data_IF_932054887936
#
_entry.id   IF_932054887936
#
_cell.length_a   1.000
_cell.length_b   1.000
_cell.length_c   1.000
_cell.angle_alpha   90.00
_cell.angle_beta   90.00
_cell.angle_gamma   90.00
#
_symmetry.space_group_name_H-M   'P 1'
#
loop_
_entity.id
_entity.type
_entity.pdbx_description
1 polymer ?
#
# COMPACT_ATOMS: atom_id res chain seq x y z
N UNK A 1 2.05 1.45 -2.94
CA UNK A 1 2.66 2.28 -2.07
C UNK A 1 1.29 3.51 -1.44
N UNK A 2 0.43 3.49 -2.50
CA UNK A 2 0.03 4.94 -1.99
C UNK A 2 -0.87 4.90 -0.35
N UNK A 3 -0.93 3.76 0.37
CA UNK A 3 -1.78 3.69 1.37
C UNK A 3 -0.41 4.35 2.85
N UNK A 4 0.99 3.66 2.38
CA UNK A 4 1.82 4.03 2.94
C UNK A 4 2.10 5.52 2.84
N UNK A 5 2.12 6.11 1.76
CA UNK A 5 2.16 7.57 1.52
C UNK A 5 0.76 8.36 2.28
N UNK A 6 0.12 8.04 2.13
CA UNK A 6 -1.14 8.64 3.09
C UNK A 6 -1.07 8.46 4.71
N UNK A 7 -0.65 6.87 5.06
CA UNK A 7 -0.21 7.02 6.58
C UNK A 7 0.18 8.22 6.66
N UNK A 8 2.16 8.10 5.77
CA UNK A 8 3.10 9.45 6.37
C UNK A 8 2.38 10.89 6.44
N UNK A 9 1.59 11.34 5.58
CA UNK A 9 1.12 12.20 5.50
C UNK A 9 -0.40 12.70 6.27
N UNK A 10 -0.68 11.45 6.73
CA UNK A 10 -1.70 11.47 8.02
C UNK A 10 -1.14 11.59 9.18
N UNK A 11 0.23 11.09 9.60
CA UNK A 11 1.07 11.82 10.13
C UNK A 11 1.59 13.09 10.66
N UNK A 12 1.59 13.91 9.53
CA UNK A 12 1.68 15.25 9.48
C UNK A 12 0.61 16.10 9.20
N UNK A 13 0.01 16.00 9.23
CA UNK A 13 -1.29 16.83 8.83
C UNK A 13 -1.47 17.32 10.41
N UNK A 14 -2.59 18.40 10.13
CA UNK A 14 -3.10 19.13 11.79
C UNK A 14 -4.56 18.16 12.05
N UNK A 15 -4.52 17.82 13.57
CA UNK A 15 -5.24 16.97 13.61
C UNK A 15 -6.43 17.61 14.77
N UNK A 16 -7.40 18.42 14.12
CA UNK A 16 -8.47 19.09 14.58
C UNK A 16 -9.60 19.33 13.81
N UNK A 17 -10.82 19.65 14.33
CA UNK A 17 -12.00 19.76 13.76
C UNK A 17 -11.87 20.51 12.35
N UNK A 18 -11.33 21.53 12.56
CA UNK A 18 -11.23 22.15 11.22
C UNK A 18 -10.42 21.26 10.06
N UNK A 19 -10.00 20.43 10.11
CA UNK A 19 -9.25 19.67 8.97
C UNK A 19 -10.00 18.43 8.83
N UNK A 20 -11.21 17.65 9.56
CA UNK A 20 -11.45 16.67 9.76
C UNK A 20 -12.33 16.17 8.44
N UNK A 21 -12.74 17.06 7.45
CA UNK A 21 -13.15 16.68 6.33
C UNK A 21 -11.87 16.09 5.41
N UNK A 22 -10.86 16.51 5.32
CA UNK A 22 -9.81 16.44 4.33
C UNK A 22 -9.14 15.44 5.17
N UNK A 23 -8.76 15.12 5.97
CA UNK A 23 -8.71 14.31 7.24
C UNK A 23 -9.33 12.96 6.63
N UNK A 24 -10.73 12.64 6.61
CA UNK A 24 -11.71 11.37 6.39
C UNK A 24 -11.90 11.68 4.58
N UNK A 25 -11.43 12.42 3.98
CA UNK A 25 -11.53 12.71 2.45
C UNK A 25 -10.22 12.01 1.47
N UNK A 26 -9.79 12.60 0.43
CA UNK A 26 -8.37 12.69 -0.28
C UNK A 26 -7.44 11.98 0.61
N UNK A 27 -6.52 12.54 1.70
CA UNK A 27 -5.78 11.96 2.23
C UNK A 27 -5.83 10.79 2.76
N UNK A 28 -7.06 10.08 3.57
CA UNK A 28 -7.21 8.88 3.73
C UNK A 28 -8.01 7.79 2.54
N UNK A 29 -7.99 8.13 1.67
CA UNK A 29 -9.20 7.45 0.86
C UNK A 29 -8.77 6.16 0.22
N UNK A 30 -7.24 5.43 0.46
CA UNK A 30 -6.44 4.22 0.53
C UNK A 30 -6.32 3.68 1.87
N UNK A 31 -6.99 4.11 3.40
CA UNK A 31 -6.47 3.49 4.40
C UNK A 31 -8.35 3.40 4.75
N UNK A 32 -8.58 2.34 5.17
CA UNK A 32 -9.29 1.51 6.03
C UNK A 32 -9.66 2.34 7.15
N UNK A 33 -11.11 2.59 7.68
CA UNK A 33 -11.45 3.32 9.25
C UNK A 33 -10.42 3.22 10.32
N UNK A 34 -10.30 1.60 10.47
CA UNK A 34 -9.46 0.84 11.67
C UNK A 34 -7.95 1.24 11.56
N UNK A 35 -7.71 1.23 10.00
CA UNK A 35 -5.97 2.10 10.01
C UNK A 35 -5.74 3.19 10.44
N UNK A 36 -7.03 4.39 9.88
CA UNK A 36 -6.58 5.75 10.21
C UNK A 36 -6.93 6.10 11.79
N UNK A 37 -7.78 5.26 12.69
CA UNK A 37 -7.90 5.37 13.91
C UNK A 37 -6.78 4.57 14.37
N UNK A 38 -6.15 3.16 14.22
CA UNK A 38 -4.86 2.96 14.94
C UNK A 38 -3.96 4.42 14.46
N UNK A 39 -3.79 4.79 13.75
CA UNK A 39 -2.77 5.62 13.24
C UNK A 39 -2.70 6.74 14.40
N UNK A 40 -3.83 7.31 14.77
CA UNK A 40 -4.22 8.50 15.55
C UNK A 40 -4.05 8.01 16.76
N UNK A 41 -4.38 6.80 17.40
CA UNK A 41 -4.37 6.35 18.61
C UNK A 41 -3.07 6.03 19.04
N UNK A 42 -2.04 5.67 18.46
CA UNK A 42 -0.74 5.59 18.47
C UNK A 42 -0.44 6.75 17.97
N UNK A 43 -0.56 7.55 17.60
CA UNK A 43 0.19 9.38 17.50
C UNK A 43 1.42 9.81 18.58
N UNK A 44 2.41 9.76 18.85
CA UNK A 44 2.86 10.31 19.63
C UNK A 44 3.51 11.80 19.31
N UNK A 45 3.13 12.56 19.46
CA UNK A 45 3.62 14.23 19.26
C UNK A 45 4.72 14.42 19.25
N UNK A 46 5.55 15.58 18.56
CA UNK A 46 6.84 15.32 19.13
C UNK A 46 7.16 16.98 20.09
N UNK A 47 7.91 16.23 21.25
CA UNK A 47 7.78 17.61 21.85
C UNK A 47 7.86 18.57 21.58
N UNK A 48 7.46 19.76 22.41
CA UNK A 48 7.46 21.15 21.87
C UNK A 48 7.42 21.66 20.56
N UNK A 49 7.02 20.59 19.56
CA UNK A 49 6.21 20.90 18.58
C UNK A 49 4.48 21.34 18.15
N UNK A 50 4.21 19.62 19.03
CA UNK A 50 2.23 19.79 19.13
C UNK A 50 1.79 19.44 20.74
N UNK A 51 0.84 20.58 20.73
CA UNK A 51 0.58 20.54 22.54
C UNK A 51 -0.35 19.30 22.74
N UNK A 52 -1.07 18.67 21.92
CA UNK A 52 -2.55 18.05 22.37
C UNK A 52 -2.21 16.85 21.51
N UNK A 53 -2.15 15.47 22.89
CA UNK A 53 -3.29 14.37 22.45
C UNK A 53 -4.37 14.32 21.63
N UNK A 54 -4.84 13.86 20.91
CA UNK A 54 -5.89 14.02 20.34
C UNK A 54 -6.32 13.30 21.55
N UNK A 55 -8.07 14.30 21.54
CA UNK A 55 -9.30 13.90 22.48
C UNK A 55 -10.15 12.67 22.31
N UNK A 56 -10.55 11.79 22.60
CA UNK A 56 -11.34 10.67 22.53
C UNK A 56 -12.63 11.14 21.41
N UNK A 57 -13.40 11.85 21.75
CA UNK A 57 -14.08 12.63 20.85
C UNK A 57 -13.98 13.34 19.60
N UNK A 58 -12.79 13.31 18.99
CA UNK A 58 -12.28 13.78 17.89
C UNK A 58 -12.40 12.10 17.37
N UNK A 59 -11.68 11.70 18.29
CA UNK A 59 -11.36 10.08 17.20
C UNK A 59 -12.77 9.60 17.53
N UNK A 60 -13.83 9.52 17.77
CA UNK A 60 -15.66 9.08 17.28
C UNK A 60 -15.69 9.92 16.44
N UNK A 61 -15.80 11.40 16.21
CA UNK A 61 -16.04 11.81 14.97
C UNK A 61 -15.67 11.28 13.78
N UNK A 62 -13.95 11.20 13.77
CA UNK A 62 -13.50 11.00 12.69
C UNK A 62 -13.60 9.13 12.31
N UNK A 63 -14.22 8.17 13.17
CA UNK A 63 -14.92 6.99 13.38
C UNK A 63 -15.89 7.20 12.62
N UNK A 64 -16.71 8.06 12.74
CA UNK A 64 -18.13 8.06 12.17
C UNK A 64 -18.30 8.05 11.04
N UNK A 65 -17.67 9.17 10.34
CA UNK A 65 -17.06 9.72 9.27
C UNK A 65 -16.62 9.03 8.05
N UNK A 66 -15.62 8.13 9.16
CA UNK A 66 -14.99 7.67 7.98
C UNK A 66 -15.73 6.10 7.60
N UNK A 67 -16.58 5.49 8.76
CA UNK A 67 -17.48 4.53 8.65
C UNK A 67 -18.48 5.11 8.05
N UNK A 68 -19.12 6.14 7.56
CA UNK A 68 -20.13 6.34 7.08
C UNK A 68 -19.87 7.04 5.43
N UNK A 69 -18.79 6.80 4.80
CA UNK A 69 -17.57 6.81 3.83
C UNK A 69 -17.55 6.15 3.36
N UNK A 70 -17.15 4.69 4.36
CA UNK A 70 -17.14 3.09 3.60
C UNK A 70 -18.16 2.40 3.48
N UNK A 71 -19.41 3.30 4.21
CA UNK A 71 -20.60 2.28 3.91
C UNK A 71 -21.26 2.97 2.44
N UNK A 72 -21.13 4.86 2.41
CA UNK A 72 -21.40 5.27 0.97
C UNK A 72 -20.91 4.71 0.07
N UNK A 73 -19.31 4.27 0.28
CA UNK A 73 -18.74 3.85 -1.25
C UNK A 73 -19.11 2.21 -1.24
N UNK A 74 -20.11 1.36 -0.80
CA UNK A 74 -20.42 0.16 -0.69
C UNK A 74 -19.27 -0.70 -0.06
N UNK A 75 -18.59 -0.24 0.85
CA UNK A 75 -17.46 -1.05 1.43
C UNK A 75 -17.83 -2.05 2.64
N UNK A 76 -17.68 -3.16 2.91
CA UNK A 76 -18.04 -3.92 3.92
C UNK A 76 -18.01 -3.80 5.41
N UNK A 77 -18.30 -4.81 6.32
CA UNK A 77 -17.86 -4.30 7.83
C UNK A 77 -16.56 -4.77 7.81
N UNK A 78 -16.47 -6.04 7.58
CA UNK A 78 -14.77 -6.17 6.98
C UNK A 78 -14.18 -4.77 6.57
N UNK A 79 -14.45 -4.38 5.55
CA UNK A 79 -13.68 -3.23 5.11
C UNK A 79 -13.09 -2.04 6.30
N UNK A 80 -13.94 -1.99 7.34
CA UNK A 80 -14.69 -1.15 8.49
C UNK A 80 -13.45 -1.70 9.56
N UNK A 81 -13.26 -3.09 9.88
CA UNK A 81 -12.90 -3.59 10.81
C UNK A 81 -11.29 -4.12 10.55
N UNK A 82 -10.75 -4.21 9.06
CA UNK A 82 -9.55 -4.78 8.82
C UNK A 82 -8.05 -3.80 9.22
N UNK A 83 -7.62 -4.12 9.89
CA UNK A 83 -6.20 -3.41 10.43
C UNK A 83 -5.06 -3.60 9.34
N UNK A 84 -4.83 -4.69 9.28
CA UNK A 84 -3.62 -5.47 8.59
C UNK A 84 -3.45 -5.28 6.90
N UNK A 85 -2.88 -4.96 6.29
CA UNK A 85 -2.93 -5.22 4.99
C UNK A 85 -2.20 -6.46 4.52
N UNK A 86 -2.67 -7.79 3.93
CA UNK A 86 -1.86 -9.04 4.19
C UNK A 86 -1.06 -8.37 2.76
N UNK A 87 0.18 -9.17 3.35
CA UNK A 87 1.59 -8.71 2.42
C UNK A 87 1.20 -9.70 1.48
N UNK A 88 0.31 -9.56 0.21
CA UNK A 88 0.23 -10.23 -1.14
C UNK A 88 1.28 -9.66 -1.53
N UNK A 89 2.52 -9.59 -1.93
CA UNK A 89 3.64 -8.92 -2.74
C UNK A 89 3.89 -9.89 -3.66
N UNK A 90 3.57 -11.11 -3.48
CA UNK A 90 3.56 -12.31 -4.69
C UNK A 90 2.21 -12.04 -5.09
N UNK A 91 2.14 -11.46 -6.76
CA UNK A 91 1.24 -11.75 -7.80
C UNK A 91 1.67 -12.55 -8.47
N UNK A 92 0.51 -13.56 -8.08
CA UNK A 92 0.94 -14.87 -8.98
C UNK A 92 1.84 -15.01 -10.30
N UNK A 93 2.55 -15.93 -10.95
CA UNK A 93 3.36 -15.98 -11.54
C UNK A 93 2.46 -15.99 -12.72
N UNK A 94 2.46 -15.17 -13.67
CA UNK A 94 1.70 -14.71 -15.10
C UNK A 94 2.71 -15.41 -15.79
N UNK A 95 1.96 -16.73 -16.31
CA UNK A 95 2.04 -17.25 -17.69
C UNK A 95 1.45 -17.28 -18.57
N UNK A 96 0.54 -16.15 -18.87
CA UNK A 96 -0.20 -15.80 -20.18
C UNK A 96 0.55 -15.28 -21.20
N UNK A 97 1.31 -14.84 -20.96
CA UNK A 97 2.68 -14.29 -21.79
C UNK A 97 3.44 -15.06 -22.47
N UNK A 98 3.05 -15.25 -23.59
CA UNK A 98 4.04 -16.19 -24.53
C UNK A 98 5.19 -15.65 -25.04
N UNK A 99 6.37 -15.39 -24.39
CA UNK A 99 7.35 -14.73 -24.75
C UNK A 99 8.54 -15.34 -25.51
N UNK A 100 8.22 -15.20 -27.14
CA UNK A 100 9.10 -15.77 -28.12
C UNK A 100 9.96 -15.15 -27.95
N UNK A 101 11.00 -15.77 -28.85
CA UNK A 101 12.61 -15.30 -29.08
C UNK A 101 12.80 -14.94 -30.51
N UNK A 102 13.45 -14.09 -31.08
CA UNK A 102 13.82 -13.90 -32.40
C UNK A 102 15.42 -14.34 -32.95
N UNK A 103 15.86 -15.17 -32.03
CA UNK A 103 17.05 -15.42 -31.92
C UNK A 103 17.12 -16.54 -32.97
N UNK A 104 17.88 -16.40 -34.10
CA UNK A 104 18.18 -17.38 -34.51
C UNK A 104 19.25 -18.48 -34.03
N UNK A 105 19.04 -19.87 -34.01
CA UNK A 105 19.59 -20.73 -33.45
C UNK A 105 21.04 -21.03 -34.19
N UNK A 106 20.80 -20.63 -35.29
CA UNK A 106 21.63 -20.90 -36.61
C UNK A 106 22.78 -20.11 -36.04
N UNK A 107 22.93 -19.19 -35.75
CA UNK A 107 24.04 -18.15 -35.13
C UNK A 107 24.55 -18.18 -34.04
N UNK A 108 24.13 -18.86 -33.13
CA UNK A 108 24.40 -19.76 -31.73
C UNK A 108 25.95 -19.91 -31.75
N UNK A 109 26.54 -19.54 -31.06
CA UNK A 109 28.41 -19.72 -30.65
C UNK A 109 27.87 -19.99 -29.48
N UNK A 110 28.82 -20.90 -28.79
CA UNK A 110 29.63 -21.10 -27.87
C UNK A 110 30.74 -20.70 -27.33
N UNK A 111 30.59 -19.86 -26.38
CA UNK A 111 32.07 -19.46 -25.49
C UNK A 111 32.82 -20.60 -25.17
N UNK A 112 33.97 -20.06 -25.52
CA UNK A 112 35.46 -21.11 -25.18
C UNK A 112 35.58 -21.24 -24.06
N UNK A 113 34.99 -20.27 -23.05
CA UNK A 113 35.10 -20.05 -21.38
C UNK A 113 33.87 -20.82 -20.60
N UNK A 114 32.82 -21.39 -21.31
CA UNK A 114 32.45 -22.36 -21.52
C UNK A 114 32.65 -23.87 -20.85
N UNK A 115 33.67 -24.64 -21.55
CA UNK A 115 34.52 -25.30 -21.37
C UNK A 115 33.29 -26.97 -21.98
N UNK A 116 32.81 -26.26 -22.75
CA UNK A 116 32.03 -27.33 -23.66
C UNK A 116 32.18 -28.02 -24.68
N UNK A 117 33.23 -28.58 -24.30
CA UNK A 117 33.97 -29.09 -25.78
C UNK A 117 33.73 -30.69 -26.06
N UNK A 118 32.67 -31.30 -25.63
CA UNK A 118 31.89 -32.73 -25.72
C UNK A 118 30.79 -32.40 -26.13
N UNK A 119 30.38 -30.75 -26.51
CA UNK A 119 29.25 -30.62 -27.52
C UNK A 119 29.37 -30.31 -28.74
N UNK A 120 28.96 -31.17 -29.77
CA UNK A 120 28.83 -30.31 -31.15
C UNK A 120 27.96 -29.95 -31.70
N UNK A 121 27.64 -28.76 -32.35
CA UNK A 121 26.98 -28.26 -33.08
C UNK A 121 25.92 -29.28 -34.07
N UNK A 122 25.21 -29.00 -33.89
CA UNK A 122 24.37 -30.41 -35.39
C UNK A 122 23.55 -29.25 -36.09
N UNK A 123 24.50 -29.49 -37.44
CA UNK A 123 23.75 -28.83 -39.02
C UNK A 123 22.48 -29.46 -39.78
#
# INVERSE_FOLDING_TARGET
LEPLVQASHLLQSKKDESNLETLCGEMTSKLKPKQVIAILQHYAPSDGFEERRLSPDFLVKVSERLNARTRANGGTEADINTLIMMGTYLTPFNSEPFVYSDFNLETLSLPTCLHLQAVCRLL
#
